data_IF_155976473943
#
_entry.id   IF_155976473943
#
_cell.length_a   1.000
_cell.length_b   1.000
_cell.length_c   1.000
_cell.angle_alpha   90.00
_cell.angle_beta   90.00
_cell.angle_gamma   90.00
#
_symmetry.space_group_name_H-M   'P 1'
#
loop_
_entity.id
_entity.type
_entity.pdbx_description
1 polymer ?
#
# COMPACT_ATOMS: atom_id res chain seq x y z
N UNK A 1 -25.40 -27.42 6.35
CA UNK A 1 -24.27 -26.63 5.96
C UNK A 1 -24.48 -24.65 6.12
N UNK A 2 -23.33 -24.66 7.14
CA UNK A 2 -23.01 -23.56 7.93
C UNK A 2 -22.81 -22.30 6.73
N UNK A 3 -23.60 -21.13 7.02
CA UNK A 3 -23.53 -20.36 5.66
C UNK A 3 -21.76 -19.13 6.51
N UNK A 4 -20.83 -19.68 5.95
CA UNK A 4 -19.80 -18.66 6.49
C UNK A 4 -19.50 -17.60 5.72
N UNK A 5 -20.46 -16.59 6.07
CA UNK A 5 -20.79 -15.12 5.01
C UNK A 5 -20.46 -14.06 6.31
N UNK A 6 -19.20 -13.95 6.10
CA UNK A 6 -18.67 -12.93 6.55
C UNK A 6 -19.08 -12.04 5.35
N UNK A 7 -19.42 -10.33 5.81
CA UNK A 7 -19.26 -9.27 5.13
C UNK A 7 -18.25 -9.55 4.05
N UNK A 8 -18.59 -9.05 2.82
CA UNK A 8 -17.89 -9.30 1.33
C UNK A 8 -16.59 -8.06 1.20
N UNK A 9 -15.40 -8.35 0.60
CA UNK A 9 -15.08 -7.34 0.23
C UNK A 9 -15.56 -6.63 -0.35
N UNK A 10 -15.16 -5.16 -0.40
CA UNK A 10 -15.44 -3.94 -1.56
C UNK A 10 -14.88 -4.63 -2.72
N UNK A 11 -15.66 -4.45 -4.21
CA UNK A 11 -14.89 -4.67 -5.33
C UNK A 11 -15.49 -3.40 -5.97
N UNK A 12 -16.31 -2.56 -5.53
CA UNK A 12 -16.61 -1.50 -6.61
C UNK A 12 -15.64 -0.50 -6.53
N UNK A 13 -15.10 -0.28 -7.61
CA UNK A 13 -13.34 0.44 -7.94
C UNK A 13 -12.78 -0.42 -7.76
N UNK A 14 -12.58 -1.24 -7.20
CA UNK A 14 -11.17 -1.93 -6.85
C UNK A 14 -10.57 -2.34 -8.30
N UNK A 15 -9.35 -1.74 -8.68
CA UNK A 15 -8.79 -2.12 -9.84
C UNK A 15 -7.14 -2.92 -9.30
N UNK A 16 -7.05 -2.93 -8.19
CA UNK A 16 -5.47 -3.76 -7.70
C UNK A 16 -5.98 -4.59 -6.59
N UNK A 17 -5.87 -5.69 -6.38
CA UNK A 17 -5.81 -6.16 -5.57
C UNK A 17 -4.59 -7.58 -5.68
N UNK A 18 -3.66 -7.71 -4.76
CA UNK A 18 -2.55 -8.74 -4.77
C UNK A 18 -2.92 -9.27 -3.18
N UNK A 19 -3.34 -10.62 -3.24
CA UNK A 19 -3.73 -11.18 -1.88
C UNK A 19 -2.59 -12.72 -1.86
N UNK A 20 -1.28 -12.79 -1.06
CA UNK A 20 -0.57 -13.98 -0.86
C UNK A 20 -1.21 -15.49 -0.47
N UNK A 21 -2.14 -15.06 -0.10
CA UNK A 21 -3.26 -16.45 0.44
C UNK A 21 -4.16 -16.82 -0.51
N UNK A 22 -4.18 -15.84 -1.55
CA UNK A 22 -5.05 -16.20 -3.18
C UNK A 22 -3.97 -17.51 -3.98
N UNK A 23 -4.49 -18.53 -4.37
CA UNK A 23 -3.63 -19.42 -5.07
C UNK A 23 -3.65 -18.63 -6.77
N UNK A 24 -4.85 -18.13 -6.67
CA UNK A 24 -4.74 -16.86 -7.93
C UNK A 24 -3.76 -15.93 -8.22
N UNK A 25 -3.68 -15.27 -6.75
CA UNK A 25 -2.41 -14.29 -6.87
C UNK A 25 -1.27 -14.48 -6.48
N UNK A 26 -0.92 -15.22 -5.98
CA UNK A 26 0.26 -16.37 -6.00
C UNK A 26 0.17 -18.09 -5.50
N UNK A 27 0.63 -18.86 -6.06
CA UNK A 27 0.26 -19.90 -6.57
C UNK A 27 1.23 -21.03 -5.37
N UNK A 28 1.79 -20.86 -4.59
CA UNK A 28 2.38 -21.53 -3.13
C UNK A 28 3.98 -21.75 -3.60
N UNK A 29 3.97 -21.56 -4.85
CA UNK A 29 5.55 -21.39 -5.24
C UNK A 29 6.18 -20.50 -6.39
N UNK A 30 7.63 -19.89 -5.88
CA UNK A 30 8.18 -18.89 -7.04
C UNK A 30 8.46 -17.60 -6.27
N UNK A 31 8.62 -16.93 -6.98
CA UNK A 31 8.47 -15.42 -6.57
C UNK A 31 7.98 -14.17 -7.27
N UNK A 32 6.73 -14.68 -8.07
CA UNK A 32 6.01 -14.07 -8.51
C UNK A 32 3.88 -13.71 -8.08
N UNK A 33 3.84 -12.83 -7.95
CA UNK A 33 2.84 -12.23 -7.20
C UNK A 33 1.83 -11.87 -8.53
N UNK A 34 0.28 -12.35 -8.74
CA UNK A 34 -0.53 -11.63 -9.76
C UNK A 34 -1.98 -10.86 -8.84
N UNK A 35 -1.79 -9.69 -9.87
CA UNK A 35 -3.05 -8.50 -9.52
C UNK A 35 -4.00 -9.78 -9.78
N UNK A 36 -5.36 -9.56 -8.94
CA UNK A 36 -6.74 -10.57 -8.90
C UNK A 36 -7.58 -9.62 -9.67
N UNK A 37 -7.38 -8.51 -10.19
CA UNK A 37 -8.30 -7.82 -11.40
C UNK A 37 -7.54 -7.70 -12.41
N UNK A 38 -6.17 -7.32 -12.77
CA UNK A 38 -5.57 -6.74 -14.19
C UNK A 38 -4.75 -7.75 -14.70
N UNK A 39 -4.42 -8.68 -13.75
CA UNK A 39 -3.89 -10.04 -14.10
C UNK A 39 -2.22 -9.47 -14.52
N UNK A 40 -1.80 -8.37 -13.67
CA UNK A 40 -0.39 -7.68 -13.83
C UNK A 40 0.29 -8.50 -12.73
N UNK A 41 1.45 -8.85 -13.23
CA UNK A 41 2.28 -9.11 -12.35
C UNK A 41 3.47 -8.74 -11.38
N UNK A 42 3.47 -9.04 -10.15
CA UNK A 42 4.76 -8.47 -9.60
C UNK A 42 5.90 -9.43 -9.38
N UNK A 43 7.13 -9.10 -9.06
CA UNK A 43 7.87 -9.86 -9.51
C UNK A 43 9.23 -9.03 -8.57
N UNK A 44 10.29 -9.75 -8.00
CA UNK A 44 11.32 -9.03 -7.03
C UNK A 44 12.09 -7.63 -7.98
N UNK A 45 12.16 -6.75 -7.61
CA UNK A 45 12.97 -5.48 -8.31
C UNK A 45 14.58 -5.02 -7.89
N UNK A 46 14.52 -5.40 -6.35
CA UNK A 46 15.97 -5.06 -5.89
C UNK A 46 16.54 -6.48 -5.68
N UNK A 47 16.45 -6.93 -4.85
CA UNK A 47 16.59 -8.68 -3.97
C UNK A 47 14.64 -9.42 -3.73
N UNK A 48 15.02 -10.59 -3.64
CA UNK A 48 14.45 -11.96 -3.83
C UNK A 48 13.31 -11.73 -2.08
N UNK A 49 12.29 -11.21 -1.95
CA UNK A 49 11.25 -11.43 -0.69
C UNK A 49 11.43 -12.80 -0.38
N UNK A 50 10.97 -13.35 0.68
CA UNK A 50 10.42 -14.70 1.44
C UNK A 50 9.12 -14.36 0.94
N UNK A 51 8.75 -15.16 0.22
CA UNK A 51 6.71 -15.98 0.68
C UNK A 51 6.80 -16.74 1.51
N UNK A 52 5.99 -17.05 2.13
CA UNK A 52 5.33 -17.97 3.20
C UNK A 52 3.63 -18.00 3.17
N UNK A 53 3.57 -19.41 2.80
CA UNK A 53 2.19 -19.46 3.29
C UNK A 53 1.95 -20.33 4.23
N UNK A 54 2.68 -21.32 4.87
CA UNK A 54 1.99 -21.24 6.25
C UNK A 54 1.82 -20.13 7.06
N UNK A 55 0.43 -20.44 7.93
CA UNK A 55 -0.06 -20.00 8.79
C UNK A 55 -0.72 -18.66 7.72
N UNK A 56 -0.40 -17.35 8.32
CA UNK A 56 -0.84 -15.68 7.43
C UNK A 56 0.08 -16.04 6.83
N UNK A 57 -0.49 -16.32 5.56
CA UNK A 57 0.07 -15.73 3.72
C UNK A 57 0.75 -14.84 4.02
N UNK A 58 1.77 -14.50 3.27
CA UNK A 58 2.69 -13.34 3.30
C UNK A 58 3.77 -13.14 2.39
N UNK A 59 4.27 -12.35 1.84
CA UNK A 59 5.58 -12.02 2.07
C UNK A 59 6.54 -11.38 2.65
N UNK A 60 7.43 -11.54 2.70
CA UNK A 60 8.57 -11.24 4.11
C UNK A 60 9.73 -9.93 3.48
N UNK A 61 9.61 -9.15 3.92
CA UNK A 61 10.17 -7.64 3.54
C UNK A 61 11.47 -7.32 4.22
N UNK A 62 12.74 -7.38 4.22
CA UNK A 62 14.04 -7.23 5.17
C UNK A 62 14.57 -5.55 4.39
N UNK A 63 14.60 -4.90 5.39
CA UNK A 63 15.54 -4.11 5.33
C UNK A 63 16.72 -3.54 5.20
N UNK A 64 17.85 -4.74 5.62
CA UNK A 64 18.51 -4.94 5.53
C UNK A 64 19.23 -5.58 4.62
N UNK A 65 18.39 -6.56 4.12
CA UNK A 65 18.46 -7.24 2.53
C UNK A 65 17.32 -6.36 1.45
N UNK A 66 17.47 -4.97 1.44
CA UNK A 66 16.51 -4.38 0.51
C UNK A 66 15.83 -5.36 -0.65
N UNK A 67 14.30 -5.47 -0.80
CA UNK A 67 13.56 -6.62 -1.46
C UNK A 67 12.23 -5.48 -0.92
N UNK A 68 11.68 -5.86 -2.11
CA UNK A 68 10.36 -5.24 -3.00
C UNK A 68 9.54 -6.37 -3.99
N UNK A 69 8.69 -6.00 -4.33
CA UNK A 69 7.65 -6.62 -5.42
C UNK A 69 7.07 -5.14 -6.85
N UNK A 70 7.77 -5.32 -7.87
CA UNK A 70 7.60 -4.30 -8.74
C UNK A 70 6.37 -5.04 -9.50
N UNK A 71 5.39 -4.01 -10.29
CA UNK A 71 4.83 -4.72 -11.48
C UNK A 71 5.32 -4.89 -12.38
N UNK A 72 5.61 -5.48 -13.21
CA UNK A 72 6.15 -5.69 -14.73
C UNK A 72 5.75 -4.69 -15.45
N UNK A 73 4.27 -4.45 -15.58
CA UNK A 73 4.25 -2.93 -16.58
C UNK A 73 3.57 -1.92 -15.43
N UNK A 74 3.38 -0.78 -16.22
CA UNK A 74 2.81 0.68 -15.59
C UNK A 74 1.65 0.43 -15.73
N UNK A 75 1.07 0.49 -14.87
CA UNK A 75 -0.49 0.84 -14.07
C UNK A 75 -0.73 1.72 -14.84
N UNK A 76 -1.94 2.13 -16.14
CA UNK A 76 -2.61 3.16 -16.36
C UNK A 76 -3.66 3.78 -15.31
N UNK A 77 -3.43 4.67 -14.66
CA UNK A 77 -4.99 5.57 -13.57
C UNK A 77 -4.02 5.50 -12.16
N UNK A 78 -3.39 4.62 -11.63
CA UNK A 78 -3.07 4.69 -10.24
C UNK A 78 -2.94 5.88 -9.72
N UNK A 79 -1.82 6.90 -10.53
CA UNK A 79 -2.03 8.31 -10.44
C UNK A 79 -2.73 9.26 -10.94
N UNK A 80 -3.79 8.90 -11.97
CA UNK A 80 -4.43 10.17 -12.43
C UNK A 80 -5.81 10.36 -11.87
N UNK A 81 -6.05 9.23 -10.88
CA UNK A 81 -7.46 9.63 -10.06
C UNK A 81 -7.17 10.85 -9.10
N UNK A 82 -8.32 11.11 -9.69
CA UNK A 82 -8.93 12.86 -8.40
C UNK A 82 -8.35 12.46 -7.09
N UNK A 83 -9.53 10.92 -6.47
CA UNK A 83 -9.41 10.33 -5.52
C UNK A 83 -9.29 8.73 -5.51
N UNK A 84 -8.90 8.43 -4.63
CA UNK A 84 -8.85 6.86 -4.40
C UNK A 84 -8.07 6.24 -3.01
N UNK A 85 -8.41 5.02 -2.96
CA UNK A 85 -8.57 4.10 -2.03
C UNK A 85 -7.30 3.60 -1.66
N UNK A 86 -6.11 3.40 -0.62
CA UNK A 86 -5.17 2.11 -0.53
C UNK A 86 -5.24 1.80 0.33
N UNK A 87 -5.24 0.08 0.83
CA UNK A 87 -5.44 -0.95 1.76
C UNK A 87 -4.38 -1.70 1.85
N UNK A 88 -3.37 -1.96 2.97
CA UNK A 88 -2.77 -3.02 3.13
C UNK A 88 -2.58 -3.68 4.96
N UNK A 89 -2.81 -5.00 4.48
CA UNK A 89 -2.45 -5.85 5.57
C UNK A 89 -1.32 -6.26 5.51
N UNK A 90 -0.68 -5.45 6.88
CA UNK A 90 0.69 -5.73 7.37
C UNK A 90 1.08 -5.84 8.55
N UNK A 91 2.59 -6.65 8.65
CA UNK A 91 2.98 -6.44 10.05
C UNK A 91 4.48 -6.11 10.01
N UNK A 92 4.49 -4.88 11.33
CA UNK A 92 5.36 -4.43 11.02
C UNK A 92 6.45 -4.72 11.89
N UNK A 93 7.81 -5.64 11.99
CA UNK A 93 9.36 -6.08 12.78
C UNK A 93 9.73 -4.55 13.09
N UNK A 94 9.87 -3.74 12.18
CA UNK A 94 10.79 -2.51 12.96
C UNK A 94 10.50 -1.72 11.83
N UNK A 95 10.10 0.06 12.64
CA UNK A 95 10.29 1.22 11.76
C UNK A 95 10.90 2.25 12.27
N UNK A 96 11.42 3.29 11.47
CA UNK A 96 12.45 4.39 12.44
C UNK A 96 11.76 5.67 11.44
N UNK A 97 12.04 6.85 11.61
CA UNK A 97 11.58 8.22 11.05
C UNK A 97 11.78 8.12 9.29
N UNK A 98 12.26 6.81 8.59
CA UNK A 98 12.33 7.02 6.80
C UNK A 98 10.59 6.00 6.70
N UNK A 99 10.38 6.54 5.46
CA UNK A 99 9.38 6.20 5.38
C UNK A 99 9.62 4.74 4.25
N UNK A 100 8.73 3.80 4.79
CA UNK A 100 8.32 2.83 4.55
C UNK A 100 7.07 1.87 3.94
N UNK A 101 7.07 2.31 2.57
CA UNK A 101 6.03 1.76 1.76
C UNK A 101 5.47 -0.02 1.82
N UNK A 102 4.36 0.45 2.12
CA UNK A 102 3.46 -0.54 1.63
C UNK A 102 2.73 -0.98 0.62
N UNK A 103 2.41 0.53 -0.04
CA UNK A 103 1.93 -0.02 -1.28
C UNK A 103 2.22 1.69 -2.36
N UNK A 104 2.93 1.69 -3.06
CA UNK A 104 3.55 2.93 -3.51
C UNK A 104 3.59 2.72 -5.13
N UNK A 105 3.96 3.64 -5.64
CA UNK A 105 4.15 4.05 -7.28
C UNK A 105 5.42 5.21 -7.33
N UNK A 106 6.17 4.53 -8.58
CA UNK A 106 7.12 6.00 -9.41
C UNK A 106 6.93 6.20 -10.59
N UNK A 107 7.42 7.53 -10.86
CA UNK A 107 7.43 8.11 -12.18
C UNK A 107 8.18 8.66 -12.49
N UNK A 108 9.53 7.93 -12.80
CA UNK A 108 10.51 8.85 -13.56
C UNK A 108 11.21 9.05 -11.61
N UNK A 109 11.66 10.40 -11.66
CA UNK A 109 12.09 10.91 -10.35
C UNK A 109 10.82 11.53 -9.39
N UNK A 110 9.49 10.97 -9.54
CA UNK A 110 8.24 11.37 -9.36
C UNK A 110 8.08 10.38 -8.09
N UNK A 111 8.21 10.39 -6.80
CA UNK A 111 7.66 9.10 -5.80
C UNK A 111 6.61 9.62 -5.34
N UNK A 112 5.28 8.69 -5.43
CA UNK A 112 4.02 8.63 -4.93
C UNK A 112 3.87 7.46 -3.92
N UNK A 113 4.63 7.13 -2.93
CA UNK A 113 5.02 6.27 -1.97
C UNK A 113 3.28 5.96 -0.66
N UNK A 114 2.76 6.68 -1.55
CA UNK A 114 0.85 6.49 -1.07
C UNK A 114 1.32 5.85 0.40
N UNK A 115 0.25 4.60 0.38
CA UNK A 115 0.57 3.96 1.92
C UNK A 115 2.09 3.21 2.41
N UNK A 116 2.12 4.22 3.53
CA UNK A 116 3.91 4.13 4.17
C UNK A 116 3.55 3.66 5.50
N UNK A 117 4.62 3.66 5.98
CA UNK A 117 4.93 3.19 7.44
C UNK A 117 5.93 4.18 8.33
N UNK A 118 5.76 4.94 9.09
CA UNK A 118 6.72 6.47 9.70
C UNK A 118 6.53 6.20 11.30
N UNK A 119 8.01 5.58 12.06
CA UNK A 119 7.84 5.80 13.04
C UNK A 119 6.43 4.45 14.05
N UNK A 120 6.18 3.89 13.29
CA UNK A 120 5.07 2.58 13.97
C UNK A 120 3.69 3.54 13.44
N UNK A 121 3.46 4.38 12.54
CA UNK A 121 2.26 5.31 12.12
C UNK A 121 1.88 5.01 10.90
N UNK A 122 1.16 5.20 10.40
CA UNK A 122 0.41 5.34 8.90
C UNK A 122 1.40 6.18 8.08
N UNK A 123 1.65 6.43 7.37
CA UNK A 123 1.88 8.01 7.16
C UNK A 123 1.45 8.28 5.43
N UNK A 124 1.30 8.87 4.87
CA UNK A 124 0.96 9.40 3.13
C UNK A 124 2.08 9.95 3.16
N UNK A 125 3.21 9.64 2.11
CA UNK A 125 4.28 10.64 0.88
C UNK A 125 4.09 10.66 0.03
N UNK A 126 4.60 11.73 -0.80
CA UNK A 126 4.36 11.97 -1.97
C UNK A 126 5.22 13.11 -2.18
N UNK A 127 5.96 12.72 -3.19
CA UNK A 127 7.56 13.48 -3.84
C UNK A 127 7.17 14.33 -4.63
N UNK A 128 7.24 15.25 -5.41
CA UNK A 128 7.47 15.63 -6.80
C UNK A 128 8.88 16.34 -6.93
N UNK A 129 9.45 16.03 -8.40
CA UNK A 129 10.28 16.91 -8.82
C UNK A 129 10.28 18.14 -9.92
N UNK A 130 9.29 17.79 -10.47
CA UNK A 130 8.68 19.16 -11.13
C UNK A 130 7.36 19.70 -10.73
N UNK A 131 7.68 21.78 -10.74
CA UNK A 131 7.36 22.22 -10.90
C UNK A 131 6.17 22.70 -11.97
N UNK A 132 4.89 21.62 -12.29
CA UNK A 132 4.33 21.67 -12.82
C UNK A 132 2.83 22.41 -12.73
N UNK A 133 3.06 23.48 -12.02
CA UNK A 133 2.26 24.61 -11.31
C UNK A 133 1.95 25.07 -10.13
N UNK A 134 2.93 24.98 -9.56
CA UNK A 134 2.91 25.05 -8.02
C UNK A 134 4.30 24.83 -7.34
N UNK A 135 5.06 25.84 -6.79
CA UNK A 135 5.94 25.71 -5.58
C UNK A 135 6.43 24.52 -5.40
N UNK A 136 7.92 24.45 -5.94
CA UNK A 136 9.17 23.70 -5.30
C UNK A 136 8.58 22.34 -5.13
N UNK A 137 9.52 21.37 -5.84
CA UNK A 137 10.30 20.14 -5.86
C UNK A 137 9.82 19.93 -3.50
N UNK A 138 9.04 19.51 -3.11
CA UNK A 138 8.72 19.33 -1.92
C UNK A 138 8.61 17.91 -1.30
N UNK A 139 9.07 17.51 -0.08
CA UNK A 139 8.59 16.75 0.87
C UNK A 139 7.47 16.45 1.54
N UNK A 140 5.89 16.19 1.23
CA UNK A 140 4.80 16.12 1.39
C UNK A 140 4.67 14.97 2.20
N UNK A 141 4.81 14.55 3.55
CA UNK A 141 4.38 13.84 4.43
C UNK A 141 3.40 13.99 5.79
N UNK A 142 2.39 13.63 5.48
CA UNK A 142 1.52 13.32 6.82
C UNK A 142 0.97 12.29 7.46
N UNK A 143 1.81 12.01 8.94
CA UNK A 143 0.89 10.76 9.68
C UNK A 143 -0.07 10.76 9.94
N UNK A 144 -0.31 9.63 10.37
CA UNK A 144 -1.26 9.42 11.03
C UNK A 144 -0.99 9.62 12.64
N UNK A 145 -2.14 9.27 13.63
CA UNK A 145 -2.25 9.72 15.06
C UNK A 145 -1.65 8.72 15.83
N UNK A 146 -2.24 7.19 15.54
CA UNK A 146 -2.30 6.12 16.34
C UNK A 146 -1.00 5.27 15.64
N UNK A 147 -0.26 4.81 16.81
CA UNK A 147 0.82 4.06 16.95
C UNK A 147 0.03 2.62 16.70
N UNK A 148 1.13 1.51 15.44
CA UNK A 148 0.76 0.29 15.10
C UNK A 148 1.50 -0.40 16.23
N UNK A 149 1.29 -1.44 16.77
CA UNK A 149 2.29 -2.28 17.56
C UNK A 149 3.60 -3.32 16.64
N UNK A 150 4.74 -2.99 16.86
CA UNK A 150 5.26 -3.98 16.17
C UNK A 150 4.82 -5.45 16.44
N UNK A 151 5.06 -6.32 15.59
CA UNK A 151 4.81 -7.87 15.60
C UNK A 151 3.35 -8.24 15.77
N UNK A 152 2.46 -7.26 15.30
CA UNK A 152 1.47 -7.80 15.38
C UNK A 152 0.27 -7.29 13.67
N UNK A 153 -0.75 -7.61 13.63
CA UNK A 153 -0.91 -7.75 12.37
C UNK A 153 -1.98 -6.62 12.18
N UNK A 154 -2.28 -5.82 10.80
CA UNK A 154 -2.56 -4.50 11.24
C UNK A 154 -3.15 -4.29 9.66
N UNK A 155 -4.90 -3.54 9.56
CA UNK A 155 -4.67 -3.33 8.52
C UNK A 155 -5.09 -1.70 8.36
N UNK A 156 -4.03 -1.16 7.76
CA UNK A 156 -3.90 -0.07 7.47
C UNK A 156 -4.47 0.93 5.75
N UNK A 157 -5.47 1.54 6.18
CA UNK A 157 -5.52 2.45 4.87
C UNK A 157 -5.81 4.16 4.95
N UNK A 158 -5.76 4.36 3.94
CA UNK A 158 -5.63 5.82 3.34
C UNK A 158 -6.72 6.12 2.62
N UNK A 159 -7.36 7.09 2.41
CA UNK A 159 -7.95 7.48 1.36
C UNK A 159 -8.01 9.39 0.92
N UNK A 160 -7.51 9.22 -0.10
CA UNK A 160 -6.98 10.52 -0.96
C UNK A 160 -8.46 11.10 -1.83
N UNK A 161 -8.77 12.57 -1.75
CA UNK A 161 -9.50 13.11 -2.76
C UNK A 161 -8.65 14.46 -2.88
N UNK A 162 -7.89 14.75 -4.25
CA UNK A 162 -7.15 15.73 -4.56
C UNK A 162 -8.13 16.99 -4.96
N UNK A 163 -8.89 16.59 -5.28
CA UNK A 163 -9.90 17.80 -5.73
C UNK A 163 -10.69 18.40 -4.42
N UNK A 164 -10.96 17.92 -3.35
CA UNK A 164 -10.99 18.42 -1.69
C UNK A 164 -9.86 18.60 -0.92
N UNK A 165 -8.87 18.36 -1.64
CA UNK A 165 -7.86 18.37 -1.09
C UNK A 165 -7.14 17.50 0.79
N UNK A 166 -8.12 16.47 0.76
CA UNK A 166 -7.88 15.73 1.80
C UNK A 166 -7.39 14.79 2.01
N UNK A 167 -7.27 13.96 3.10
CA UNK A 167 -6.41 13.00 2.80
C UNK A 167 -7.44 12.36 4.57
N UNK A 168 -7.19 11.09 4.76
CA UNK A 168 -8.01 10.10 5.74
C UNK A 168 -6.70 9.24 6.08
N UNK A 169 -6.81 8.73 7.49
CA UNK A 169 -6.14 7.25 7.55
C UNK A 169 -7.01 6.95 8.61
N UNK A 170 -7.24 5.20 8.26
CA UNK A 170 -7.91 4.15 8.92
C UNK A 170 -7.04 3.06 9.57
N UNK A 171 -6.84 2.90 10.74
CA UNK A 171 -6.28 1.57 11.19
C UNK A 171 -7.46 0.84 12.01
N UNK A 172 -7.59 -0.25 11.51
CA UNK A 172 -8.44 -1.90 11.45
C UNK A 172 -9.41 -1.29 11.28
N UNK A 173 -10.29 -0.50 9.87
CA UNK A 173 -11.40 -0.19 10.09
C UNK A 173 -11.94 0.99 10.26
N UNK A 174 -11.34 1.71 11.55
CA UNK A 174 -11.58 2.73 12.26
C UNK A 174 -10.49 4.28 11.99
N UNK A 175 -11.61 5.40 11.45
CA UNK A 175 -10.91 6.26 11.24
C UNK A 175 -10.01 6.67 12.53
N UNK A 176 -8.52 7.11 12.09
CA UNK A 176 -7.71 7.58 12.81
C UNK A 176 -7.33 8.97 12.59
N UNK A 177 -7.13 9.58 11.77
CA UNK A 177 -6.97 11.02 11.06
C UNK A 177 -7.82 11.17 9.96
N UNK A 178 -8.14 12.83 9.81
CA UNK A 178 -8.44 13.47 8.48
C UNK A 178 -7.72 14.21 8.74
N UNK A 179 -7.47 15.00 7.52
CA UNK A 179 -6.79 16.27 7.24
C UNK A 179 -7.17 16.87 5.98
N UNK A 180 -6.55 18.17 5.99
CA UNK A 180 -6.26 18.78 4.95
C UNK A 180 -4.40 18.53 4.41
N UNK A 181 -4.48 18.87 3.04
CA UNK A 181 -3.06 18.23 2.22
C UNK A 181 -3.41 19.26 1.27
N UNK A 182 -2.00 19.94 1.06
CA UNK A 182 -1.81 20.58 -0.45
C UNK A 182 -1.48 19.48 -1.37
N UNK A 183 -1.71 18.60 -2.01
CA UNK A 183 -1.92 17.58 -3.00
C UNK A 183 -1.49 18.27 -4.03
N UNK A 184 -0.40 17.04 -4.68
CA UNK A 184 0.78 17.44 -6.21
C UNK A 184 0.07 16.42 -6.87
N UNK A 185 -0.03 17.64 -7.97
CA UNK A 185 -0.38 16.57 -9.38
C UNK A 185 -0.07 15.49 -9.58
N UNK A 186 -0.98 14.91 -10.87
CA UNK A 186 -0.77 13.58 -11.40
C UNK A 186 -0.02 13.34 -12.55
N UNK A 187 1.00 12.13 -12.20
CA UNK A 187 1.50 11.42 -13.35
C UNK A 187 1.27 10.50 -13.87
N UNK A 188 1.71 10.84 -15.16
CA UNK A 188 0.71 9.19 -16.18
C UNK A 188 1.24 8.08 -15.11
N UNK A 189 0.50 6.92 -16.52
CA UNK A 189 1.40 5.10 -16.27
C UNK A 189 2.32 4.78 -15.24
N UNK A 190 2.21 3.91 -14.35
CA UNK A 190 3.85 4.09 -13.22
C UNK A 190 3.43 2.83 -12.90
N UNK A 191 5.06 2.09 -12.70
CA UNK A 191 4.97 0.89 -11.97
C UNK A 191 4.24 1.07 -10.04
N UNK A 192 3.96 -0.21 -9.94
CA UNK A 192 3.39 -0.38 -8.30
C UNK A 192 4.75 -0.79 -7.73
N UNK A 193 4.92 -0.59 -6.61
CA UNK A 193 5.91 -1.52 -5.76
C UNK A 193 5.19 -1.61 -4.28
N UNK A 194 5.27 -2.71 -3.96
CA UNK A 194 4.65 -3.57 -2.99
C UNK A 194 6.42 -3.39 -1.89
N UNK A 195 6.35 -2.86 -0.58
CA UNK A 195 7.38 -2.94 0.62
C UNK A 195 8.61 -2.42 -0.11
N UNK A 196 8.53 -1.60 -1.16
CA UNK A 196 10.13 -0.46 -0.73
C UNK A 196 9.86 0.61 -2.39
N UNK A 197 10.70 1.15 -2.37
CA UNK A 197 10.91 2.07 -3.75
C UNK A 197 11.42 1.59 -4.96
N UNK A 198 11.75 2.18 -5.49
CA UNK A 198 12.09 1.57 -6.97
C UNK A 198 13.60 1.84 -6.77
N UNK A 199 14.01 0.66 -7.18
CA UNK A 199 15.68 0.25 -6.73
C UNK A 199 16.48 1.63 -6.50
N UNK A 200 17.74 1.16 -6.84
CA UNK A 200 19.27 2.03 -6.46
C UNK A 200 19.23 3.33 -6.48
N UNK A 201 17.98 4.17 -6.36
CA UNK A 201 17.76 5.63 -5.97
C UNK A 201 18.01 5.82 -4.36
N UNK A 202 17.40 4.63 -3.41
CA UNK A 202 17.20 4.96 -1.78
C UNK A 202 18.22 4.13 -1.32
N UNK A 203 18.90 4.06 0.21
CA UNK A 203 19.08 3.41 1.09
C UNK A 203 18.28 2.30 1.67
N UNK A 204 18.68 0.69 1.68
CA UNK A 204 17.75 0.22 2.93
C UNK A 204 16.90 0.46 3.84
N UNK A 205 17.19 1.80 4.32
CA UNK A 205 16.20 2.46 5.55
C UNK A 205 14.89 2.82 5.10
N UNK A 206 14.67 2.41 3.79
CA UNK A 206 13.10 2.98 3.31
C UNK A 206 12.55 1.66 3.08
N UNK A 207 13.63 0.81 2.81
CA UNK A 207 12.72 -0.60 2.86
C UNK A 207 11.25 -1.18 3.65
N UNK A 208 10.62 -1.49 3.49
CA UNK A 208 9.27 -1.94 4.81
C UNK A 208 10.25 -3.35 5.08
N UNK A 209 10.09 -3.40 6.57
CA UNK A 209 10.58 -4.11 7.55
C UNK A 209 9.49 -5.12 8.09
N UNK A 210 9.10 -6.12 7.87
CA UNK A 210 8.23 -7.37 8.51
C UNK A 210 7.00 -7.55 6.92
N UNK A 211 6.61 -8.33 7.73
CA UNK A 211 4.99 -9.31 6.61
C UNK A 211 4.33 -7.96 5.80
N UNK A 212 3.92 -8.40 4.35
CA UNK A 212 2.93 -7.90 3.84
C UNK A 212 2.14 -9.48 3.09
N UNK A 213 1.09 -8.96 3.58
CA UNK A 213 -0.04 -9.96 3.30
C UNK A 213 -0.98 -10.07 1.98
N UNK A 214 -1.36 -8.55 1.77
CA UNK A 214 -2.66 -8.33 0.81
C UNK A 214 -2.03 -6.40 0.44
N UNK A 215 -2.38 -6.19 -0.42
CA UNK A 215 -2.95 -5.02 -1.11
C UNK A 215 -3.76 -4.58 -2.02
N UNK A 216 -4.36 -3.30 -1.79
CA UNK A 216 -5.59 -2.90 -2.54
C UNK A 216 -5.00 -1.54 -2.72
N UNK A 217 -5.68 -1.08 -4.05
CA UNK A 217 -5.91 0.19 -4.69
C UNK A 217 -7.84 0.69 -5.48
N UNK A 218 -8.02 1.30 -5.10
CA UNK A 218 -9.44 1.54 -5.44
C UNK A 218 -9.71 2.85 -6.31
N UNK A 219 -10.17 2.96 -7.69
CA UNK A 219 -10.35 3.97 -8.06
C UNK A 219 -11.34 5.44 -7.79
N UNK A 220 -11.64 5.09 -6.15
CA UNK A 220 -12.61 6.32 -5.73
C UNK A 220 -12.33 6.54 -4.36
N UNK A 221 -12.73 7.21 -3.40
CA UNK A 221 -12.97 7.29 -2.06
C UNK A 221 -13.98 5.72 -1.82
N UNK A 222 -13.67 5.27 -0.35
CA UNK A 222 -14.04 4.08 0.37
C UNK A 222 -14.70 5.10 1.26
N UNK A 223 -15.79 4.81 1.48
CA UNK A 223 -16.55 5.53 2.62
C UNK A 223 -16.20 4.90 4.33
N UNK A 224 -16.19 5.15 5.63
CA UNK A 224 -15.89 4.64 6.79
C UNK A 224 -16.75 3.18 6.69
N UNK A 225 -18.09 3.69 6.25
CA UNK A 225 -18.49 2.14 6.37
C UNK A 225 -17.97 0.98 5.13
N UNK A 226 -17.25 1.56 4.32
CA UNK A 226 -17.00 0.17 3.09
C UNK A 226 -15.28 0.02 3.86
N UNK A 227 -14.49 0.69 4.54
CA UNK A 227 -13.42 0.46 5.08
C UNK A 227 -13.43 -0.10 6.81
N UNK A 228 -14.69 -0.16 6.74
CA UNK A 228 -14.77 -1.20 7.71
C UNK A 228 -15.54 -2.49 7.78
N UNK A 229 -16.39 -2.23 6.51
CA UNK A 229 -16.34 -3.73 5.92
C UNK A 229 -15.67 -4.57 5.23
N UNK A 230 -14.52 -3.79 4.95
CA UNK A 230 -12.98 -4.68 4.49
C UNK A 230 -12.55 -4.73 5.53
N UNK A 231 -12.34 -4.25 6.46
CA UNK A 231 -11.59 -4.86 7.62
C UNK A 231 -12.32 -5.77 8.06
N UNK A 232 -13.85 -5.73 8.46
CA UNK A 232 -14.58 -7.18 8.99
C UNK A 232 -14.28 -8.30 7.76
N UNK A 233 -14.42 -8.67 6.72
CA UNK A 233 -14.03 -8.90 5.91
C UNK A 233 -12.78 -10.20 6.07
N UNK A 234 -12.06 -9.39 6.34
CA UNK A 234 -10.82 -10.45 6.53
C UNK A 234 -10.15 -11.12 7.62
N UNK A 235 -10.57 -9.92 8.52
CA UNK A 235 -9.34 -9.74 10.20
C UNK A 235 -9.70 -11.27 10.34
N UNK A 236 -10.27 -11.99 10.41
CA UNK A 236 -10.21 -13.41 10.90
C UNK A 236 -9.24 -14.11 10.31
N UNK A 237 -8.52 -13.94 9.56
CA UNK A 237 -6.97 -14.45 8.63
C UNK A 237 -6.13 -13.89 9.37
N UNK A 238 -6.25 -12.80 10.71
CA UNK A 238 -4.97 -12.08 10.98
C UNK A 238 -4.57 -12.07 12.36
N UNK A 239 -6.49 -11.81 13.12
CA UNK A 239 -6.56 -11.81 14.53
C UNK A 239 -7.85 -12.79 15.06
#
# INVERSE_FOLDING_TARGET
MGAFGGPDIITDGLELAVDIASERSYPGSGTTATCLISGITFVPDVNTPTFVTAGVAHVDMEKDNPDNLKSTSGYTGINTQNAYTRIGWFNIESSDSNFKPIIGNVVGNNINMGLTISNYRLKFYQYSNTASGGTGGGDYGVSGTAQIPANTWAQGAIVVNRSAQTLKFYINGTLDRSTSINLIGNSSSASVLIGGPDSDSYSGARYFDGKIARVSHYNRELTAAEIAQDYNALKNRFI
#
